data_IF_805855116730
#
_entry.id   IF_805855116730
#
_cell.length_a   1.000
_cell.length_b   1.000
_cell.length_c   1.000
_cell.angle_alpha   90.00
_cell.angle_beta   90.00
_cell.angle_gamma   90.00
#
_symmetry.space_group_name_H-M   'P 1'
#
loop_
_entity.id
_entity.type
_entity.pdbx_description
1 polymer ?
#
# COMPACT_ATOMS: atom_id res chain seq x y z
N UNK A 1 20.84 4.18 7.29
CA UNK A 1 20.28 3.88 7.47
C UNK A 1 18.76 4.02 6.52
N UNK A 2 17.85 3.14 6.33
CA UNK A 2 16.85 2.88 5.25
C UNK A 2 15.58 2.20 5.62
N UNK A 3 14.28 2.92 5.23
CA UNK A 3 13.61 2.53 6.15
C UNK A 3 13.10 1.61 4.62
N UNK A 4 12.73 0.20 5.03
CA UNK A 4 12.13 -0.64 4.12
C UNK A 4 11.18 -1.81 4.64
N UNK A 5 10.40 -2.43 3.70
CA UNK A 5 9.92 -3.57 3.84
C UNK A 5 10.15 -4.79 3.04
N UNK A 6 10.17 -6.21 3.73
CA UNK A 6 10.56 -7.34 3.95
C UNK A 6 9.64 -8.28 3.04
N UNK A 7 10.05 -9.30 1.99
CA UNK A 7 9.42 -9.68 1.05
C UNK A 7 9.47 -11.08 1.24
N UNK A 8 8.98 -12.02 1.97
CA UNK A 8 9.12 -13.55 1.93
C UNK A 8 8.61 -14.13 1.07
N UNK A 9 9.32 -15.51 0.22
CA UNK A 9 8.65 -16.21 -0.74
C UNK A 9 8.40 -17.44 -0.28
N UNK A 10 7.41 -18.28 -0.51
CA UNK A 10 7.59 -19.71 -0.34
C UNK A 10 8.79 -20.47 -0.75
N UNK A 11 9.56 -20.13 -1.39
CA UNK A 11 10.30 -20.87 -1.42
C UNK A 11 11.93 -20.80 -0.61
N UNK A 12 11.51 -19.70 0.57
CA UNK A 12 12.40 -19.40 1.20
C UNK A 12 13.99 -18.11 0.57
N UNK A 13 13.53 -17.49 -0.54
CA UNK A 13 13.93 -16.56 -0.66
C UNK A 13 13.47 -14.96 -0.05
N UNK A 14 14.44 -14.12 -0.04
CA UNK A 14 14.03 -12.95 0.91
C UNK A 14 14.78 -11.99 -0.04
N UNK A 15 13.40 -10.99 -0.44
CA UNK A 15 13.72 -9.73 -0.97
C UNK A 15 13.51 -8.28 -0.35
N UNK A 16 14.07 -7.07 -0.50
CA UNK A 16 14.25 -6.17 -0.18
C UNK A 16 13.38 -4.68 -0.87
N UNK A 17 12.48 -4.59 -0.10
CA UNK A 17 12.01 -2.98 -0.81
C UNK A 17 12.67 -1.83 -0.09
N UNK A 18 12.97 -0.94 -0.38
CA UNK A 18 13.49 0.54 0.37
C UNK A 18 12.75 1.55 -0.09
N UNK A 19 12.53 2.24 1.05
CA UNK A 19 11.39 3.56 0.90
C UNK A 19 12.41 4.85 -0.15
N UNK A 20 11.64 5.03 -1.17
CA UNK A 20 11.87 6.03 -2.05
C UNK A 20 12.04 7.08 -2.15
N UNK A 21 10.55 7.76 -1.17
CA UNK A 21 10.29 9.39 -1.27
C UNK A 21 10.08 9.29 0.57
N UNK A 22 11.60 9.68 0.92
CA UNK A 22 10.84 9.87 2.87
C UNK A 22 10.21 11.54 2.83
N UNK A 23 9.61 11.46 3.90
CA UNK A 23 8.54 12.48 4.60
C UNK A 23 9.50 13.48 5.35
N UNK A 24 8.95 14.29 5.66
CA UNK A 24 9.76 15.66 5.90
C UNK A 24 10.64 15.06 7.27
N UNK A 25 11.10 15.78 7.64
CA UNK A 25 12.53 15.38 8.88
C UNK A 25 12.41 13.76 9.18
N UNK A 26 12.34 12.93 8.24
CA UNK A 26 13.02 11.60 7.84
C UNK A 26 14.44 11.62 7.37
N UNK A 27 14.97 12.68 6.83
CA UNK A 27 16.29 12.66 5.71
C UNK A 27 17.06 13.21 6.78
N UNK A 28 16.77 13.43 8.61
CA UNK A 28 17.75 13.62 9.28
C UNK A 28 18.43 12.21 9.51
N UNK A 29 17.87 11.02 9.67
CA UNK A 29 17.74 9.69 10.10
C UNK A 29 18.00 8.82 8.80
N UNK A 30 17.17 8.74 7.78
CA UNK A 30 17.51 8.25 6.62
C UNK A 30 17.58 8.65 5.09
N UNK A 31 17.99 7.54 4.50
CA UNK A 31 18.16 7.95 2.93
C UNK A 31 17.62 7.38 2.45
N UNK A 32 17.15 7.90 1.18
CA UNK A 32 16.09 7.40 0.25
C UNK A 32 16.94 5.86 -0.60
N UNK A 33 16.19 5.07 -0.60
CA UNK A 33 16.38 4.10 -1.03
C UNK A 33 16.15 3.68 -3.00
N UNK A 34 16.86 2.50 -3.18
CA UNK A 34 16.53 2.47 -4.74
C UNK A 34 16.30 0.89 -5.10
N UNK A 35 16.24 0.25 -3.66
CA UNK A 35 15.52 -1.25 -4.26
C UNK A 35 14.14 -1.31 -4.63
N UNK A 36 14.01 -1.90 -5.32
CA UNK A 36 12.47 -2.04 -6.16
C UNK A 36 11.93 -3.07 -6.16
N UNK A 37 12.12 -4.36 -6.05
CA UNK A 37 11.80 -6.01 -6.32
C UNK A 37 10.13 -6.02 -6.87
N UNK A 38 10.23 -6.39 -7.95
CA UNK A 38 9.28 -6.84 -8.49
C UNK A 38 8.91 -8.26 -7.79
N UNK A 39 7.48 -8.05 -7.48
CA UNK A 39 6.87 -9.19 -6.58
C UNK A 39 6.23 -9.55 -7.62
N UNK A 40 6.26 -11.56 -8.20
CA UNK A 40 5.21 -12.11 -8.66
C UNK A 40 4.41 -13.10 -7.97
N UNK A 41 2.93 -13.18 -7.98
CA UNK A 41 2.19 -13.68 -7.39
C UNK A 41 1.12 -14.38 -8.40
N UNK A 42 1.23 -15.68 -8.66
CA UNK A 42 0.21 -16.40 -10.22
C UNK A 42 0.71 -15.25 -11.50
N UNK A 43 -0.40 -14.68 -11.52
CA UNK A 43 -0.41 -14.06 -12.93
C UNK A 43 -0.15 -12.31 -12.98
N UNK A 44 -0.14 -12.22 -11.58
CA UNK A 44 0.12 -10.67 -10.83
C UNK A 44 1.27 -10.27 -10.56
N UNK A 45 1.64 -8.96 -11.15
CA UNK A 45 2.61 -8.34 -10.75
C UNK A 45 2.25 -7.38 -9.68
N UNK A 46 3.20 -7.01 -8.33
CA UNK A 46 3.11 -6.07 -7.23
C UNK A 46 4.39 -5.75 -6.86
N UNK A 47 3.92 -4.10 -6.76
CA UNK A 47 4.59 -3.35 -6.34
C UNK A 47 4.55 -3.10 -5.09
N UNK A 48 5.58 -2.58 -3.85
CA UNK A 48 5.71 -2.17 -2.47
C UNK A 48 5.66 -0.41 -2.64
N UNK A 49 5.18 0.36 -1.49
CA UNK A 49 4.88 1.24 -1.40
C UNK A 49 4.96 1.76 0.10
N UNK A 50 6.20 2.46 0.83
CA UNK A 50 5.91 2.67 2.15
C UNK A 50 5.53 4.49 2.18
N UNK A 51 4.22 5.11 2.98
CA UNK A 51 3.89 5.71 3.48
C UNK A 51 4.05 6.81 2.48
N UNK A 52 5.25 8.17 2.58
CA UNK A 52 5.40 9.15 1.41
C UNK A 52 5.52 8.50 0.30
N UNK A 53 5.67 7.30 -0.07
CA UNK A 53 5.50 6.60 -1.85
C UNK A 53 4.37 7.27 -2.24
N UNK A 54 3.52 7.06 -1.35
CA UNK A 54 2.13 7.05 -1.84
C UNK A 54 1.57 8.70 -2.69
N UNK A 55 2.30 9.32 -2.17
CA UNK A 55 2.05 10.46 -2.30
C UNK A 55 3.19 11.58 -3.39
N UNK A 56 3.84 10.44 -3.74
CA UNK A 56 4.51 10.91 -4.98
C UNK A 56 4.10 9.93 -6.10
N UNK A 57 3.58 11.08 -7.28
CA UNK A 57 2.86 10.66 -8.58
C UNK A 57 3.68 9.78 -9.32
N UNK A 58 5.04 9.97 -8.96
CA UNK A 58 6.11 9.51 -10.10
C UNK A 58 6.52 7.95 -9.51
N UNK A 59 5.93 7.28 -8.37
CA UNK A 59 6.17 6.13 -7.57
C UNK A 59 5.18 5.31 -8.54
N UNK A 60 3.62 5.81 -8.30
CA UNK A 60 3.12 5.19 -8.88
C UNK A 60 2.95 4.95 -10.19
N UNK A 61 3.40 5.88 -11.04
CA UNK A 61 4.03 5.93 -12.25
C UNK A 61 4.52 4.79 -12.30
N UNK A 62 6.14 4.63 -11.76
CA UNK A 62 7.18 3.79 -12.11
C UNK A 62 6.63 2.47 -12.06
N UNK A 63 5.74 2.13 -11.08
CA UNK A 63 4.58 0.45 -10.98
C UNK A 63 4.05 0.56 -11.75
N UNK A 64 3.16 1.49 -12.71
CA UNK A 64 2.22 0.72 -13.86
C UNK A 64 3.61 1.16 -15.14
N UNK A 65 4.20 1.39 -14.83
CA UNK A 65 5.76 1.33 -16.35
C UNK A 65 6.11 0.04 -16.30
N UNK A 66 6.33 -0.46 -14.99
CA UNK A 66 6.97 -2.16 -14.60
C UNK A 66 5.95 -2.83 -14.60
N UNK A 67 4.40 -2.67 -15.39
CA UNK A 67 3.48 -3.39 -15.33
C UNK A 67 2.88 -3.74 -14.51
N UNK A 68 3.22 -3.40 -13.38
CA UNK A 68 2.48 -4.24 -11.91
C UNK A 68 0.72 -4.13 -11.91
N UNK A 69 0.37 -4.89 -11.58
CA UNK A 69 -1.57 -4.82 -11.78
C UNK A 69 -1.56 -4.97 -10.53
N UNK A 70 -0.80 -4.90 -9.25
CA UNK A 70 -0.91 -5.04 -7.95
C UNK A 70 0.13 -3.23 -7.19
N UNK A 71 -0.69 -2.75 -6.60
CA UNK A 71 -0.03 -1.81 -5.96
C UNK A 71 0.11 -1.69 -4.20
N UNK A 72 1.14 -2.78 -3.43
CA UNK A 72 0.92 -2.41 -2.17
C UNK A 72 1.76 -2.03 -0.92
N UNK A 73 0.57 -0.83 -0.36
CA UNK A 73 0.96 -0.03 0.49
C UNK A 73 0.57 -0.21 1.65
N UNK A 74 2.20 0.50 2.33
CA UNK A 74 1.94 0.21 4.24
C UNK A 74 2.18 2.27 4.83
N UNK A 75 1.09 2.19 5.40
CA UNK A 75 1.30 3.69 5.88
C UNK A 75 0.59 3.71 7.39
N UNK A 76 1.34 4.86 8.03
CA UNK A 76 0.81 5.90 8.95
C UNK A 76 0.15 7.11 8.33
N UNK A 77 -1.64 7.23 8.16
CA UNK A 77 -2.23 8.27 7.72
C UNK A 77 -3.05 8.67 8.86
N UNK A 78 -2.99 9.65 9.14
CA UNK A 78 -3.73 10.43 9.90
C UNK A 78 -5.73 10.54 9.50
N UNK A 79 -6.80 10.86 10.58
CA UNK A 79 -8.06 11.48 10.63
C UNK A 79 -8.12 12.18 9.08
N UNK A 80 -6.99 13.15 9.51
CA UNK A 80 -6.94 14.83 8.45
C UNK A 80 -6.94 14.06 7.16
N UNK A 81 -5.84 13.31 6.87
CA UNK A 81 -5.10 12.84 5.59
C UNK A 81 -5.71 11.82 5.12
N UNK A 82 -6.80 10.52 5.25
CA UNK A 82 -7.52 9.85 5.25
C UNK A 82 -7.81 9.97 3.86
N UNK A 83 -8.47 11.18 3.75
CA UNK A 83 -9.36 11.24 2.48
C UNK A 83 -8.89 11.99 1.83
N UNK A 84 -8.23 12.20 1.76
CA UNK A 84 -7.13 12.63 0.43
C UNK A 84 -6.24 12.17 -0.14
N UNK A 85 -5.39 11.29 0.80
CA UNK A 85 -4.78 9.96 0.39
C UNK A 85 -5.29 8.55 -0.36
N UNK A 86 -6.75 8.60 -0.04
CA UNK A 86 -7.49 7.48 -0.51
C UNK A 86 -7.89 7.87 -1.72
N UNK A 87 -8.71 9.03 -2.06
CA UNK A 87 -8.68 9.69 -3.09
C UNK A 87 -7.77 9.84 -4.26
N UNK A 88 -6.18 9.94 -3.74
CA UNK A 88 -5.68 9.98 -4.46
C UNK A 88 -5.04 8.30 -4.66
N UNK A 89 -5.24 7.20 -4.12
CA UNK A 89 -5.14 5.74 -4.47
C UNK A 89 -6.50 5.64 -5.56
N UNK A 90 -7.22 5.97 -4.80
CA UNK A 90 -8.15 5.40 -6.23
C UNK A 90 -8.38 6.32 -7.48
N UNK A 91 -7.53 7.39 -7.46
CA UNK A 91 -7.33 8.11 -9.16
C UNK A 91 -5.60 7.34 -9.80
N UNK A 92 -4.80 6.46 -8.71
CA UNK A 92 -3.81 5.50 -9.47
C UNK A 92 -4.56 4.41 -9.82
N UNK A 93 -5.28 3.67 -8.93
CA UNK A 93 -6.17 2.46 -9.34
C UNK A 93 -6.92 2.56 -10.86
N UNK A 94 -7.79 3.59 -11.00
CA UNK A 94 -8.24 3.94 -12.39
C UNK A 94 -6.89 4.68 -13.77
N UNK A 95 -6.58 5.34 -13.26
CA UNK A 95 -5.38 5.55 -13.97
C UNK A 95 -4.46 4.63 -14.68
N UNK A 96 -4.76 4.24 -13.96
CA UNK A 96 -2.81 2.93 -14.09
C UNK A 96 -3.50 1.28 -13.90
N UNK A 97 -4.84 1.09 -13.56
CA UNK A 97 -5.27 -0.31 -14.20
C UNK A 97 -5.06 -1.16 -13.15
N UNK A 98 -4.44 -0.40 -11.50
CA UNK A 98 -4.16 -1.75 -10.68
C UNK A 98 -4.91 -1.75 -9.57
N UNK A 99 -4.99 -2.63 -9.12
CA UNK A 99 -5.75 -3.14 -7.45
C UNK A 99 -4.67 -2.22 -6.63
N UNK A 100 -5.07 -1.67 -5.91
CA UNK A 100 -4.59 -1.24 -4.80
C UNK A 100 -5.14 -1.64 -2.96
N UNK A 101 -3.57 -2.22 -2.97
CA UNK A 101 -4.17 -2.49 -1.07
C UNK A 101 -3.40 -1.47 -0.28
N UNK A 102 -4.22 -1.18 0.81
CA UNK A 102 -3.88 -0.09 1.90
C UNK A 102 -4.00 -0.80 3.03
N UNK A 103 -2.24 -1.29 3.48
CA UNK A 103 -2.48 -1.23 5.19
C UNK A 103 -2.14 -0.39 5.60
N UNK A 104 -2.82 0.54 6.82
CA UNK A 104 -3.10 1.77 6.98
C UNK A 104 -2.55 1.32 8.95
N UNK A 105 -1.63 2.09 9.57
CA UNK A 105 -1.48 1.43 10.83
C UNK A 105 -3.28 1.58 11.44
N UNK A 106 -2.95 0.96 12.83
CA UNK A 106 -5.14 0.53 13.39
C UNK A 106 -4.89 1.32 14.69
N UNK A 107 -3.66 2.06 14.75
CA UNK A 107 -3.64 2.62 16.56
C UNK A 107 -2.62 4.17 16.58
N UNK A 108 -2.50 4.54 17.95
CA UNK A 108 -1.71 5.47 18.11
C UNK A 108 -0.30 5.35 17.53
N UNK A 109 1.15 6.26 17.13
CA UNK A 109 2.19 5.96 17.45
C UNK A 109 2.58 7.06 17.66
N UNK A 110 3.81 7.53 18.46
CA UNK A 110 4.46 8.80 18.62
C UNK A 110 3.43 10.43 18.82
N UNK A 111 2.27 9.82 20.07
CA UNK A 111 1.64 11.20 20.11
C UNK A 111 0.51 11.10 19.09
N UNK A 112 0.16 10.53 17.88
CA UNK A 112 -0.23 11.04 16.93
C UNK A 112 -1.46 9.53 16.53
N UNK A 113 -2.31 10.30 16.26
CA UNK A 113 -3.45 8.70 16.23
C UNK A 113 -3.54 8.67 15.14
N UNK A 114 -3.18 7.51 14.11
CA UNK A 114 -3.73 7.36 12.66
C UNK A 114 -5.35 7.01 12.61
N UNK A 115 -5.73 6.78 11.18
CA UNK A 115 -7.04 6.53 10.88
C UNK A 115 -7.59 5.12 10.84
N UNK A 116 -6.54 4.54 11.00
CA UNK A 116 -6.75 3.14 10.70
C UNK A 116 -7.09 3.11 9.48
N UNK A 117 -8.68 2.21 8.98
CA UNK A 117 -9.20 1.89 7.85
C UNK A 117 -8.32 1.83 6.79
N UNK A 118 -7.55 0.67 6.97
CA UNK A 118 -7.02 -0.56 5.82
C UNK A 118 -7.54 -0.74 4.89
N UNK A 119 -7.75 -0.62 3.56
CA UNK A 119 -8.64 -0.59 2.42
C UNK A 119 -8.25 -1.35 1.28
N UNK A 120 -9.08 -2.19 0.19
CA UNK A 120 -8.39 -2.49 -1.07
C UNK A 120 -9.36 -1.83 -2.09
N UNK A 121 -8.95 -1.26 -3.03
CA UNK A 121 -9.61 -0.92 -4.40
C UNK A 121 -9.30 -1.93 -5.53
N UNK A 122 -10.30 -2.00 -6.43
CA UNK A 122 -10.14 -2.18 -7.57
C UNK A 122 -9.13 -1.53 -8.68
N UNK A 123 -8.94 -2.55 -9.67
CA UNK A 123 -8.42 -1.50 -10.74
C UNK A 123 -9.14 -0.63 -11.71
N UNK A 124 -10.21 -0.59 -11.27
CA UNK A 124 -11.02 0.83 -11.49
C UNK A 124 -11.51 1.86 -10.43
N UNK A 125 -10.70 1.63 -9.42
CA UNK A 125 -10.67 2.17 -8.13
C UNK A 125 -12.51 2.52 -7.22
N UNK A 126 -12.86 1.35 -7.51
CA UNK A 126 -13.97 0.65 -6.46
C UNK A 126 -13.25 0.14 -5.16
N UNK A 127 -14.06 0.55 -4.13
CA UNK A 127 -14.13 -0.25 -2.55
C UNK A 127 -14.08 -1.17 -2.48
N UNK A 128 -13.24 -2.39 -2.68
CA UNK A 128 -13.84 -4.01 -2.69
C UNK A 128 -14.01 -4.39 -1.27
N UNK A 129 -12.83 -4.06 -0.69
CA UNK A 129 -13.25 -4.30 1.02
C UNK A 129 -12.81 -3.43 1.83
N UNK A 130 -12.23 -3.02 3.23
CA UNK A 130 -11.92 -2.04 4.06
C UNK A 130 -12.50 -2.19 5.20
N UNK A 131 -11.86 -1.44 6.65
CA UNK A 131 -11.80 -1.49 7.97
C UNK A 131 -12.74 0.07 8.00
N UNK A 132 -13.46 -0.43 9.44
CA UNK A 132 -14.38 1.19 9.22
C UNK A 132 -13.04 2.52 10.02
N UNK A 133 -12.24 2.00 11.18
CA UNK A 133 -11.96 2.76 11.49
C UNK A 133 -10.05 2.14 12.60
N UNK A 134 -10.19 2.26 13.50
CA UNK A 134 -8.97 1.95 14.37
C UNK A 134 -9.24 0.31 14.69
N UNK A 135 -8.02 -0.62 15.09
CA UNK A 135 -7.96 -0.97 15.79
C UNK A 135 -7.48 -2.54 15.36
N UNK A 136 -7.16 -3.85 15.58
CA UNK A 136 -6.63 -4.72 14.56
C UNK A 136 -7.63 -5.42 13.85
N UNK A 137 -7.34 -5.60 12.24
CA UNK A 137 -8.20 -6.29 10.98
C UNK A 137 -7.40 -7.07 10.26
N UNK A 138 -8.37 -7.56 9.52
CA UNK A 138 -7.92 -8.00 7.81
C UNK A 138 -8.85 -7.59 6.72
N UNK A 139 -8.53 -6.74 5.77
CA UNK A 139 -9.02 -6.82 4.26
C UNK A 139 -8.21 -8.00 3.24
N UNK A 140 -9.09 -8.76 3.37
CA UNK A 140 -8.95 -9.69 2.05
C UNK A 140 -10.06 -9.65 0.89
N UNK A 141 -9.20 -9.67 -0.06
CA UNK A 141 -9.99 -9.71 -1.11
C UNK A 141 -9.17 -10.89 -2.56
N UNK A 142 -10.14 -11.18 -3.27
CA UNK A 142 -9.81 -11.85 -4.85
C UNK A 142 -10.30 -11.26 -5.63
N UNK A 143 -9.25 -11.29 -7.11
CA UNK A 143 -9.90 -11.06 -8.21
C UNK A 143 -10.10 -12.27 -9.13
N UNK A 144 -11.09 -13.02 -9.29
CA UNK A 144 -11.51 -13.96 -10.07
C UNK A 144 -11.82 -14.15 -11.84
N UNK A 145 -11.68 -13.77 -12.86
CA UNK A 145 -11.93 -14.08 -13.96
C UNK A 145 -12.38 -11.96 -14.35
N UNK A 146 -11.79 -11.65 -13.93
CA UNK A 146 -11.35 -9.87 -13.74
C UNK A 146 -12.69 -8.98 -12.57
N UNK A 147 -13.39 -10.31 -11.85
CA UNK A 147 -14.09 -9.51 -11.16
C UNK A 147 -13.42 -9.86 -9.60
N UNK A 148 -13.49 -8.12 -8.85
CA UNK A 148 -12.89 -8.31 -7.45
C UNK A 148 -14.41 -8.73 -6.84
N UNK A 149 -14.20 -9.15 -5.35
CA UNK A 149 -14.37 -9.62 -4.05
C UNK A 149 -14.02 -9.29 -2.86
N UNK A 150 -14.45 -9.18 -1.77
CA UNK A 150 -13.76 -8.77 -0.46
C UNK A 150 -14.68 -8.67 0.46
N UNK A 151 -13.45 -8.54 1.49
CA UNK A 151 -14.67 -9.13 3.16
C UNK A 151 -13.57 -8.37 4.35
N UNK A 152 -14.00 -7.58 5.12
CA UNK A 152 -12.88 -7.10 6.54
C UNK A 152 -13.39 -7.98 7.55
N UNK A 153 -12.61 -8.24 8.20
CA UNK A 153 -13.26 -8.42 9.65
C UNK A 153 -11.89 -7.83 10.93
N UNK A 154 -12.32 -8.02 11.76
CA UNK A 154 -11.91 -7.54 13.33
C UNK A 154 -11.25 -8.35 13.96
N UNK A 155 -10.36 -8.61 14.23
CA UNK A 155 -9.54 -9.21 14.83
C UNK A 155 -9.62 -8.89 16.52
N UNK A 156 -10.36 -9.63 17.30
CA UNK A 156 -10.79 -9.30 18.65
C UNK A 156 -9.47 -10.14 19.69
#
# INVERSE_FOLDING_TARGET
MYIGAYVFYPDGYLSLYLKHHLHSGEEKVFKPGYLNPMIYTGSDKASIAICADLTNPDHAANAARNESTLYLAGAFITPEGYSKDSDLLKKYARKYRMGIALANFGSESGGTMSAGKSALWSDAGEKVAGLDGLGEGLVIAKKINGRWSGKSMIIQ
#
